data_IF_685440173495
#
_entry.id   IF_685440173495
#
_cell.length_a   1.000
_cell.length_b   1.000
_cell.length_c   1.000
_cell.angle_alpha   90.00
_cell.angle_beta   90.00
_cell.angle_gamma   90.00
#
_symmetry.space_group_name_H-M   'P 1'
#
loop_
_entity.id
_entity.type
_entity.pdbx_description
1 polymer ?
#
# COMPACT_ATOMS: atom_id res chain seq x y z
N UNK A 1 -1.00 -16.04 0.37
CA UNK A 1 -0.71 -15.92 1.53
C UNK A 1 -0.39 -14.37 2.42
N UNK A 2 -0.50 -14.30 3.28
CA UNK A 2 0.07 -12.42 3.65
C UNK A 2 1.15 -12.24 4.46
N UNK A 3 1.91 -11.66 3.83
CA UNK A 3 2.55 -10.78 4.50
C UNK A 3 3.24 -10.04 5.58
N UNK A 4 3.95 -10.18 6.83
CA UNK A 4 4.05 -9.21 7.53
C UNK A 4 4.04 -7.70 7.36
N UNK A 5 3.93 -7.21 8.40
CA UNK A 5 4.29 -5.58 8.43
C UNK A 5 5.56 -5.30 8.69
N UNK A 6 6.25 -4.42 7.49
CA UNK A 6 7.61 -4.11 7.89
C UNK A 6 7.25 -2.46 8.85
N UNK A 7 7.62 -2.41 10.15
CA UNK A 7 7.70 -0.85 10.54
C UNK A 7 8.28 -0.01 10.10
N UNK A 8 7.78 1.39 9.64
CA UNK A 8 8.45 2.76 8.93
C UNK A 8 10.43 2.82 9.52
N UNK A 9 10.34 2.77 10.87
CA UNK A 9 11.13 3.31 11.69
C UNK A 9 12.78 2.00 11.24
N UNK A 10 12.30 0.92 10.77
CA UNK A 10 12.93 -0.39 10.96
C UNK A 10 13.24 -0.02 9.16
N UNK A 11 12.36 -0.13 8.27
CA UNK A 11 13.24 0.81 6.88
C UNK A 11 13.97 1.72 6.65
N UNK A 12 13.46 2.75 7.37
CA UNK A 12 14.21 3.45 7.50
C UNK A 12 15.57 3.64 7.98
N UNK A 13 15.85 2.97 8.84
CA UNK A 13 17.22 2.48 10.14
C UNK A 13 18.04 1.60 8.69
N UNK A 14 16.84 0.34 7.80
CA UNK A 14 18.12 -0.16 7.20
C UNK A 14 18.44 0.90 5.89
N UNK A 15 17.44 1.72 5.58
CA UNK A 15 17.87 2.90 4.59
C UNK A 15 19.01 3.17 4.73
N UNK A 16 19.07 4.26 5.94
CA UNK A 16 19.76 5.17 6.32
C UNK A 16 21.20 4.59 6.49
N UNK A 17 21.33 3.51 7.29
CA UNK A 17 22.94 2.70 8.04
C UNK A 17 23.12 1.65 7.40
N UNK A 18 22.34 1.42 6.03
CA UNK A 18 22.64 0.57 5.11
C UNK A 18 23.45 -1.11 6.12
N UNK A 19 22.15 -1.01 6.53
CA UNK A 19 23.08 -2.45 7.49
C UNK A 19 22.41 -3.63 7.50
N UNK A 20 21.33 -3.69 6.31
CA UNK A 20 20.72 -5.12 5.64
C UNK A 20 20.52 -4.70 4.54
N UNK A 21 20.76 -5.81 3.37
CA UNK A 21 19.95 -5.82 2.15
C UNK A 21 18.70 -5.81 2.08
N UNK A 22 18.13 -4.67 1.63
CA UNK A 22 16.38 -4.33 1.34
C UNK A 22 16.22 -3.67 0.22
N UNK A 23 14.90 -4.08 -0.64
CA UNK A 23 14.69 -3.82 -1.73
C UNK A 23 13.23 -3.14 -1.18
N UNK A 24 12.78 -2.07 -2.15
CA UNK A 24 11.52 -1.43 -1.96
C UNK A 24 10.85 -1.88 -2.99
N UNK A 25 9.67 -2.33 -3.21
CA UNK A 25 8.56 -2.73 -4.40
C UNK A 25 7.52 -1.40 -4.15
N UNK A 26 7.33 -0.33 -5.06
CA UNK A 26 6.20 0.66 -4.90
C UNK A 26 5.71 0.08 -6.05
N UNK A 27 4.15 -0.29 -5.74
CA UNK A 27 3.10 -0.90 -6.72
C UNK A 27 1.85 0.18 -6.82
N UNK A 28 2.44 1.50 -7.22
CA UNK A 28 1.77 2.64 -7.54
C UNK A 28 1.65 2.75 -8.70
N UNK A 29 0.50 3.50 -9.60
CA UNK A 29 0.28 3.61 -11.47
C UNK A 29 -0.05 5.08 -11.17
N UNK A 30 -1.02 5.30 -11.13
CA UNK A 30 -1.10 6.64 -11.50
C UNK A 30 -1.13 7.79 -10.36
N UNK A 31 -1.18 7.29 -9.43
CA UNK A 31 -0.99 7.55 -8.17
C UNK A 31 0.80 7.80 -7.71
N UNK A 32 1.65 7.32 -8.63
CA UNK A 32 2.96 7.57 -8.40
C UNK A 32 3.79 8.81 -8.53
N UNK A 33 3.69 9.66 -8.06
CA UNK A 33 3.56 11.15 -7.83
C UNK A 33 3.97 11.63 -6.45
N UNK A 34 4.54 12.64 -6.59
CA UNK A 34 5.16 13.37 -5.11
C UNK A 34 6.36 12.91 -4.60
N UNK A 35 7.30 12.01 -5.76
CA UNK A 35 8.39 11.51 -5.73
C UNK A 35 8.22 9.37 -4.86
N UNK A 36 9.39 8.91 -4.85
CA UNK A 36 9.60 7.87 -4.73
C UNK A 36 10.63 7.54 -3.59
N UNK A 37 10.08 6.81 -2.31
CA UNK A 37 11.34 6.29 -1.66
C UNK A 37 12.49 5.99 -2.12
N UNK A 38 13.33 6.47 -2.00
CA UNK A 38 15.17 6.19 -2.03
C UNK A 38 15.28 4.89 -2.37
N UNK A 39 15.80 4.23 -3.51
CA UNK A 39 16.39 3.40 -4.04
C UNK A 39 14.95 2.16 -3.65
N UNK A 40 13.67 2.63 -4.55
CA UNK A 40 12.53 2.03 -4.66
C UNK A 40 12.17 1.62 -5.87
N UNK A 41 12.27 0.48 -6.30
CA UNK A 41 11.30 0.04 -7.82
C UNK A 41 10.13 0.03 -7.79
N UNK A 42 9.78 0.76 -8.92
CA UNK A 42 7.93 0.97 -8.97
C UNK A 42 7.55 -0.34 -10.24
N UNK A 43 6.93 -1.12 -9.75
CA UNK A 43 6.63 -1.98 -10.57
C UNK A 43 4.84 -2.07 -10.65
N UNK A 44 3.97 -1.35 -10.78
CA UNK A 44 2.47 -0.93 -10.81
C UNK A 44 1.69 -2.30 -10.60
N UNK A 45 1.06 -2.33 -9.80
CA UNK A 45 0.39 -3.44 -9.19
C UNK A 45 -0.65 -4.48 -10.45
N UNK A 46 -0.91 -3.43 -11.67
CA UNK A 46 -1.85 -4.22 -12.28
C UNK A 46 -1.13 -5.09 -13.26
N UNK A 47 0.18 -5.64 -13.56
CA UNK A 47 1.28 -5.91 -14.41
C UNK A 47 1.63 -7.30 -13.15
N UNK A 48 1.67 -6.92 -11.89
CA UNK A 48 2.80 -6.93 -11.19
C UNK A 48 2.82 -9.01 -10.70
N UNK A 49 1.59 -9.16 -10.99
CA UNK A 49 1.49 -10.74 -10.74
C UNK A 49 1.98 -11.39 -12.09
N UNK A 50 2.04 -11.29 -13.27
CA UNK A 50 3.65 -12.02 -14.06
C UNK A 50 4.47 -11.64 -13.99
N UNK A 51 4.72 -10.92 -13.34
CA UNK A 51 6.40 -10.29 -13.31
C UNK A 51 7.18 -10.81 -12.00
N UNK A 52 6.32 -11.46 -10.94
CA UNK A 52 6.84 -11.97 -9.66
C UNK A 52 7.90 -12.67 -10.17
N UNK A 53 8.07 -13.17 -11.11
CA UNK A 53 9.14 -14.82 -11.30
C UNK A 53 10.84 -13.91 -12.04
N UNK A 54 10.44 -12.68 -12.46
CA UNK A 54 11.40 -11.78 -12.67
C UNK A 54 12.29 -11.25 -11.43
N UNK A 55 10.87 -10.25 -10.67
CA UNK A 55 11.26 -10.01 -9.34
C UNK A 55 12.33 -11.12 -8.38
N UNK A 56 11.63 -12.01 -8.27
CA UNK A 56 12.20 -13.05 -7.67
C UNK A 56 13.92 -13.59 -8.26
N UNK A 57 14.24 -14.03 -9.32
CA UNK A 57 15.49 -13.72 -9.89
C UNK A 57 16.50 -12.55 -9.06
N UNK A 58 15.94 -11.14 -9.66
CA UNK A 58 16.22 -10.01 -9.30
C UNK A 58 16.89 -9.97 -7.96
N UNK A 59 16.52 -10.75 -7.01
CA UNK A 59 16.41 -10.27 -5.69
C UNK A 59 17.61 -11.40 -5.03
N UNK A 60 16.65 -12.86 -5.87
CA UNK A 60 17.48 -13.72 -5.29
C UNK A 60 19.36 -13.54 -5.63
N UNK A 61 19.63 -12.77 -6.96
CA UNK A 61 21.18 -12.51 -7.65
C UNK A 61 21.59 -11.57 -6.64
N UNK A 62 20.61 -10.92 -6.53
CA UNK A 62 21.08 -9.41 -5.85
C UNK A 62 21.39 -9.52 -4.00
N UNK A 63 21.30 -10.56 -3.35
CA UNK A 63 21.34 -11.48 -2.38
C UNK A 63 20.33 -10.48 -1.55
N UNK A 64 19.31 -10.30 -2.14
CA UNK A 64 18.19 -9.10 -1.42
C UNK A 64 17.56 -10.32 -0.11
N UNK A 65 18.03 -9.99 1.22
CA UNK A 65 17.05 -10.86 2.46
C UNK A 65 15.53 -9.80 2.92
N UNK A 66 15.51 -9.01 2.20
CA UNK A 66 14.14 -7.90 2.55
C UNK A 66 13.70 -7.52 1.49
N UNK A 67 12.69 -8.48 0.79
CA UNK A 67 11.80 -7.38 -0.40
C UNK A 67 10.33 -6.84 0.37
N UNK A 68 9.91 -5.78 0.67
CA UNK A 68 9.10 -4.93 0.82
C UNK A 68 8.46 -3.86 0.18
N UNK A 69 7.30 -4.05 0.12
CA UNK A 69 5.91 -3.60 -0.75
C UNK A 69 5.59 -2.50 -0.12
N UNK A 70 5.13 -1.85 -1.03
CA UNK A 70 4.44 0.08 -0.43
C UNK A 70 3.31 0.08 -1.72
N UNK A 71 2.38 0.76 -1.50
CA UNK A 71 1.46 1.83 -2.49
C UNK A 71 0.98 2.90 -1.83
N UNK A 72 0.29 3.30 -2.09
CA UNK A 72 -0.24 4.54 -1.24
C UNK A 72 -0.34 4.75 0.18
N UNK A 73 -1.00 3.85 0.86
CA UNK A 73 -1.54 3.87 2.29
C UNK A 73 -0.86 2.30 2.62
N UNK A 74 -0.81 1.61 1.63
CA UNK A 74 -0.41 -0.38 1.95
C UNK A 74 -2.03 -0.68 2.46
N UNK A 75 -3.08 -0.38 2.50
CA UNK A 75 -4.69 -0.86 2.93
C UNK A 75 -5.46 -1.84 1.29
N UNK A 76 -4.27 -2.27 0.21
CA UNK A 76 -5.14 -2.51 -0.90
C UNK A 76 -3.67 -3.65 -1.62
N UNK A 77 -3.36 -2.34 -2.29
CA UNK A 77 -2.59 -2.80 -3.45
C UNK A 77 -1.13 -3.65 -3.01
N UNK A 78 -0.68 -2.81 -2.04
CA UNK A 78 0.59 -3.19 -1.50
C UNK A 78 0.56 -4.67 -0.83
N UNK A 79 -0.39 -4.69 0.35
CA UNK A 79 -0.53 -6.19 1.07
C UNK A 79 -0.90 -7.24 -0.17
N UNK A 80 -1.97 -6.96 -1.54
CA UNK A 80 -2.05 -7.86 -2.69
C UNK A 80 -0.96 -8.80 -3.03
N UNK A 81 0.08 -7.22 -3.75
CA UNK A 81 1.24 -7.75 -4.46
C UNK A 81 2.18 -8.74 -3.71
N UNK A 82 2.49 -7.93 -2.80
CA UNK A 82 3.29 -8.62 -1.51
C UNK A 82 2.70 -10.34 -1.01
N UNK A 83 1.57 -10.51 -0.73
CA UNK A 83 1.06 -12.13 -0.73
C UNK A 83 0.90 -12.84 -1.88
N UNK A 84 0.90 -12.19 -3.59
CA UNK A 84 1.47 -13.01 -4.14
C UNK A 84 2.95 -12.76 -4.59
N UNK A 85 3.51 -12.22 -4.32
CA UNK A 85 5.14 -12.57 -3.97
C UNK A 85 5.46 -13.67 -3.13
N UNK A 86 5.24 -13.65 -2.02
CA UNK A 86 5.02 -14.92 -0.64
C UNK A 86 4.63 -15.66 -1.65
N UNK A 87 3.40 -15.96 -1.99
CA UNK A 87 3.39 -17.07 -2.65
C UNK A 87 4.02 -17.81 -3.61
N UNK A 88 4.43 -16.84 -4.04
CA UNK A 88 5.44 -17.62 -5.52
C UNK A 88 7.29 -17.85 -4.86
N UNK A 89 7.28 -16.92 -3.77
CA UNK A 89 8.46 -17.27 -3.23
C UNK A 89 8.77 -18.42 -2.27
N UNK A 90 7.42 -18.88 -2.16
CA UNK A 90 7.34 -20.02 -0.62
C UNK A 90 7.48 -21.80 -1.65
N UNK A 91 6.05 -20.98 -2.61
CA UNK A 91 5.54 -22.54 -3.21
C UNK A 91 5.69 -22.49 -4.63
N UNK A 92 6.75 -22.07 -5.06
CA UNK A 92 7.19 -21.52 -6.18
C UNK A 92 8.72 -21.99 -6.64
N UNK A 93 9.28 -21.19 -6.05
CA UNK A 93 11.21 -21.00 -5.81
C UNK A 93 11.27 -21.54 -4.83
N UNK A 94 10.48 -22.03 -4.03
CA UNK A 94 10.88 -23.31 -2.56
C UNK A 94 12.02 -22.25 -1.49
N UNK A 95 12.16 -20.69 -1.72
CA UNK A 95 13.43 -19.65 -1.10
C UNK A 95 12.30 -20.03 0.71
N UNK A 96 12.87 -20.07 1.13
CA UNK A 96 12.51 -20.25 2.86
C UNK A 96 12.83 -18.76 3.44
N UNK A 97 13.91 -18.60 3.09
CA UNK A 97 15.36 -17.22 3.90
C UNK A 97 14.82 -15.66 3.23
N UNK A 98 14.56 -16.04 2.00
CA UNK A 98 14.07 -13.96 1.27
C UNK A 98 13.11 -13.49 2.61
N UNK A 99 12.81 -12.77 3.04
CA UNK A 99 11.83 -11.93 4.25
C UNK A 99 10.40 -11.30 2.65
N UNK A 100 9.55 -11.00 2.81
CA UNK A 100 8.54 -10.46 2.33
C UNK A 100 7.91 -9.92 3.35
N UNK A 101 7.59 -8.54 2.98
CA UNK A 101 6.83 -7.76 4.05
C UNK A 101 6.03 -6.48 3.42
N UNK A 102 5.52 -5.83 3.96
CA UNK A 102 4.41 -4.71 3.93
C UNK A 102 5.06 -3.72 4.31
N UNK A 103 5.08 -2.23 3.92
CA UNK A 103 5.82 -1.12 4.69
C UNK A 103 4.14 -0.54 5.22
N UNK A 104 4.60 -0.32 6.57
CA UNK A 104 3.28 0.20 7.02
C UNK A 104 3.03 1.58 6.63
N UNK A 105 1.57 1.78 6.66
CA UNK A 105 1.14 3.06 5.87
C UNK A 105 1.26 3.56 4.80
N UNK A 106 2.43 2.98 3.73
CA UNK A 106 2.58 3.05 2.39
C UNK A 106 3.46 4.27 2.89
N UNK A 107 3.67 4.76 1.75
CA UNK A 107 4.61 5.71 1.39
C UNK A 107 3.61 7.37 1.84
N UNK A 108 2.11 7.33 1.90
CA UNK A 108 1.44 8.64 2.62
C UNK A 108 1.90 8.37 3.94
N UNK A 109 2.20 6.83 4.51
CA UNK A 109 2.52 7.20 6.05
C UNK A 109 4.11 7.47 6.37
N UNK A 110 5.15 6.95 5.16
CA UNK A 110 6.38 7.60 4.84
C UNK A 110 6.61 9.13 5.18
N UNK A 111 5.41 9.96 4.00
CA UNK A 111 5.61 11.31 4.22
C UNK A 111 5.03 11.89 5.36
N UNK A 112 4.02 11.14 6.10
CA UNK A 112 3.61 11.96 7.23
C UNK A 112 4.47 11.56 8.55
N UNK A 113 5.27 10.74 8.54
CA UNK A 113 6.42 10.79 9.66
C UNK A 113 7.24 11.78 9.59
N UNK A 114 7.49 12.63 8.44
CA UNK A 114 8.37 14.06 8.88
C UNK A 114 9.58 14.07 7.85
N UNK A 115 10.35 14.89 8.28
CA UNK A 115 11.32 15.41 7.15
C UNK A 115 12.46 14.17 7.60
N UNK A 116 12.69 13.87 8.50
CA UNK A 116 13.55 12.61 8.94
C UNK A 116 13.42 11.00 8.05
N UNK A 117 12.26 11.41 7.20
CA UNK A 117 11.96 10.10 6.19
C UNK A 117 11.57 10.38 4.89
N UNK A 118 11.06 11.96 4.57
CA UNK A 118 11.01 12.56 3.09
C UNK A 118 12.53 12.68 2.66
N UNK A 119 13.42 12.96 3.52
CA UNK A 119 14.81 13.10 2.92
C UNK A 119 15.43 12.03 2.34
N UNK A 120 15.01 11.19 2.47
CA UNK A 120 14.73 9.93 1.97
C UNK A 120 13.77 9.27 0.55
N UNK A 121 13.56 10.64 0.34
CA UNK A 121 12.71 10.26 -0.73
C UNK A 121 13.19 11.35 -2.36
N UNK A 122 13.47 10.50 -3.10
CA UNK A 122 13.90 11.13 -4.55
C UNK A 122 12.66 11.88 -5.31
N UNK A 123 12.83 13.11 -5.92
CA UNK A 123 11.65 13.88 -6.31
C UNK A 123 10.63 13.89 -5.19
N UNK A 124 10.91 14.49 -4.01
CA UNK A 124 9.98 14.89 -3.02
C UNK A 124 9.19 16.23 -3.36
N UNK A 125 8.03 16.41 -3.79
CA UNK A 125 7.35 17.47 -4.03
C UNK A 125 6.44 17.50 -2.47
N UNK A 126 6.57 18.46 -1.68
CA UNK A 126 6.13 18.93 -0.59
C UNK A 126 4.32 19.33 -0.95
N UNK A 127 4.29 20.23 -1.83
CA UNK A 127 3.03 20.91 -2.58
C UNK A 127 2.01 20.16 -2.94
N UNK A 128 2.65 18.66 -3.35
CA UNK A 128 1.46 17.82 -4.22
C UNK A 128 1.17 16.87 -2.26
N UNK A 129 2.18 16.66 -1.62
CA UNK A 129 1.36 15.69 -0.79
C UNK A 129 0.42 16.81 0.40
N UNK A 130 0.72 18.31 0.54
CA UNK A 130 0.13 18.84 1.33
C UNK A 130 -1.42 18.80 0.93
N UNK A 131 -1.77 19.67 -0.69
CA UNK A 131 -2.58 19.16 -1.66
C UNK A 131 -3.39 17.83 -1.66
N UNK A 132 -2.44 16.95 -1.70
CA UNK A 132 -3.13 15.38 -1.61
C UNK A 132 -3.94 15.17 -0.09
N UNK A 133 -3.25 15.22 1.11
CA UNK A 133 -3.94 15.63 2.43
C UNK A 133 -5.27 16.63 2.17
N UNK A 134 -4.79 17.70 2.37
CA UNK A 134 -5.99 18.52 2.06
C UNK A 134 -7.46 18.02 1.46
N UNK A 135 -7.30 17.52 0.65
CA UNK A 135 -8.37 16.65 -0.35
C UNK A 135 -9.15 15.58 0.28
N UNK A 136 -8.26 14.90 1.05
CA UNK A 136 -8.69 13.58 1.74
C UNK A 136 -9.29 13.99 2.82
N UNK A 137 -8.93 15.16 3.59
CA UNK A 137 -9.37 15.40 5.24
C UNK A 137 -10.95 16.10 4.49
N UNK A 138 -10.83 17.19 3.58
CA UNK A 138 -12.27 17.55 2.87
C UNK A 138 -13.06 16.42 2.96
N UNK A 139 -12.85 15.42 2.20
CA UNK A 139 -13.25 14.14 1.65
C UNK A 139 -13.88 13.37 3.07
N UNK A 140 -13.38 13.22 3.83
CA UNK A 140 -13.43 12.59 5.19
C UNK A 140 -14.67 13.11 5.59
N UNK A 141 -14.42 14.73 5.95
CA UNK A 141 -15.41 15.63 6.74
C UNK A 141 -16.41 15.64 6.08
N UNK A 142 -16.68 16.01 4.67
CA UNK A 142 -18.07 15.49 4.34
C UNK A 142 -18.71 14.05 3.92
N UNK A 143 -18.03 13.26 3.92
CA UNK A 143 -18.16 11.96 4.40
C UNK A 143 -19.22 11.98 6.07
N UNK A 144 -18.83 12.60 6.94
CA UNK A 144 -19.06 12.68 8.34
C UNK A 144 -19.85 13.06 8.45
N UNK A 145 -19.91 14.35 8.02
CA UNK A 145 -21.16 15.09 8.00
C UNK A 145 -22.63 14.85 7.11
N UNK A 146 -22.35 14.15 5.94
CA UNK A 146 -23.40 13.55 5.15
C UNK A 146 -24.01 12.36 6.47
N UNK A 147 -22.84 11.46 6.54
CA UNK A 147 -23.31 10.36 7.78
C UNK A 147 -24.20 10.97 8.92
N UNK A 148 -24.31 12.42 9.48
CA UNK A 148 -24.74 12.91 10.55
C UNK A 148 -25.87 13.00 10.51
N UNK A 149 -26.08 13.64 8.85
CA UNK A 149 -27.48 14.31 9.03
C UNK A 149 -28.31 13.30 8.12
N UNK A 150 -28.16 11.95 7.90
CA UNK A 150 -29.27 10.69 7.90
C UNK A 150 -30.09 10.43 8.99
N UNK A 151 -30.73 11.15 9.83
CA UNK A 151 -31.88 10.74 10.50
C UNK A 151 -33.01 10.36 9.89
N UNK A 152 -33.04 8.60 10.29
CA UNK A 152 -34.61 8.02 10.20
C UNK A 152 -35.55 7.85 9.54
N UNK A 153 -35.26 7.88 8.33
CA UNK A 153 -36.54 7.29 7.57
C UNK A 153 -37.54 5.80 8.28
N UNK A 154 -38.37 5.67 9.35
CA UNK A 154 -39.38 4.83 9.47
C UNK A 154 -39.96 4.16 8.91
N UNK A 155 -39.36 2.66 8.84
CA UNK A 155 -40.86 1.97 7.52
C UNK A 155 -41.92 1.73 8.42
N UNK A 156 -42.94 2.54 8.88
CA UNK A 156 -44.10 1.90 9.09
C UNK A 156 -45.32 2.24 8.49
N UNK A 157 -46.14 1.43 8.81
CA UNK A 157 -47.68 0.68 7.91
C UNK A 157 -48.27 1.56 6.50
N UNK A 158 -48.39 0.15 6.24
CA UNK A 158 -49.08 0.30 4.63
C UNK A 158 -49.68 -0.93 4.40
N UNK A 159 -50.47 -1.38 5.12
CA UNK A 159 -51.09 -2.99 4.37
C UNK A 159 -52.23 -2.84 3.79
N UNK A 160 -52.77 -3.42 2.80
CA UNK A 160 -54.13 -3.82 2.21
C UNK A 160 -54.04 -4.42 1.12
N UNK A 161 -54.28 -5.74 1.64
CA UNK A 161 -54.60 -7.47 0.64
C UNK A 161 -55.65 -7.17 -1.13
N UNK A 162 -54.88 -7.16 -1.70
CA UNK A 162 -55.88 -7.94 -2.94
C UNK A 162 -54.98 -9.04 -3.66
N UNK A 163 -56.14 -10.01 -3.93
CA UNK A 163 -55.99 -11.33 -4.62
C UNK A 163 -56.00 -11.08 -6.40
N UNK A 164 -55.47 -11.95 -7.07
CA UNK A 164 -55.87 -12.79 -7.99
C UNK A 164 -54.91 -13.26 -9.26
N UNK A 165 -54.68 -14.50 -9.12
CA UNK A 165 -55.46 -15.02 -10.47
C UNK A 165 -54.56 -15.26 -11.61
N UNK A 166 -53.56 -15.31 -12.16
CA UNK A 166 -53.37 -16.51 -13.40
C UNK A 166 -52.26 -17.02 -13.73
#
# INVERSE_FOLDING_TARGET
>A
MTAEIMPQRRAMMILSMKIASMLIIDVRRTDYEGGAIRGSLNIPAQGFYWNRGMLYELCYKADIEWVVFTCGSSAGRGPRCAGWFLDHVRNTAQDNDMQIMVLESGVKGWVKAGQQYTQFMDGFRPEYWEQLFAEEEKTKQTKADTDASGTGGDPSAGAAAATETK
#
